data_IF_939677256548
#
_entry.id   IF_939677256548
#
_cell.length_a   1.000
_cell.length_b   1.000
_cell.length_c   1.000
_cell.angle_alpha   90.00
_cell.angle_beta   90.00
_cell.angle_gamma   90.00
#
_symmetry.space_group_name_H-M   'P 1'
#
loop_
_entity.id
_entity.type
_entity.pdbx_description
1 polymer ?
#
# COMPACT_ATOMS: atom_id res chain seq x y z
N UNK A 1 16.47 -5.95 -6.33
CA UNK A 1 15.26 -5.05 -6.79
C UNK A 1 14.63 -4.63 -5.00
N UNK A 2 14.58 -3.26 -5.23
CA UNK A 2 14.50 -2.38 -4.11
C UNK A 2 12.65 -3.08 -3.80
N UNK A 3 12.46 -3.67 -2.65
CA UNK A 3 11.17 -4.41 -2.45
C UNK A 3 10.20 -3.12 -2.06
N UNK A 4 8.90 -3.23 -2.38
CA UNK A 4 7.79 -2.43 -2.71
C UNK A 4 6.64 -3.21 -1.84
N UNK A 5 6.51 -2.23 -0.84
CA UNK A 5 5.07 -2.32 0.15
C UNK A 5 4.01 -1.93 0.05
N UNK A 6 2.64 -2.62 -0.11
CA UNK A 6 1.13 -2.23 -0.14
C UNK A 6 0.77 -2.20 0.98
N UNK A 7 -0.23 -1.08 1.40
CA UNK A 7 -1.05 -1.18 2.12
C UNK A 7 -2.17 -0.26 1.80
N UNK A 8 -3.41 -0.21 2.38
CA UNK A 8 -4.71 0.91 2.70
C UNK A 8 -3.84 1.92 4.28
N UNK A 9 -3.98 3.02 3.95
CA UNK A 9 -4.18 3.54 4.98
C UNK A 9 -5.26 4.49 5.01
N UNK A 10 -5.86 4.48 6.55
CA UNK A 10 -6.93 5.11 6.83
C UNK A 10 -6.58 7.17 6.89
N UNK A 11 -7.27 8.15 5.70
CA UNK A 11 -7.33 9.62 6.09
C UNK A 11 -8.56 10.00 7.09
N UNK A 12 -7.98 11.24 7.47
CA UNK A 12 -8.59 11.80 8.64
C UNK A 12 -9.96 11.95 8.63
N UNK A 13 -10.48 11.86 6.94
CA UNK A 13 -11.98 11.75 6.70
C UNK A 13 -12.82 10.38 6.62
N UNK A 14 -12.08 9.31 7.12
CA UNK A 14 -12.03 7.67 7.32
C UNK A 14 -11.94 7.12 5.99
N UNK A 15 -11.41 7.51 4.83
CA UNK A 15 -11.02 6.99 3.99
C UNK A 15 -10.07 6.32 3.72
N UNK A 16 -10.10 4.93 3.20
CA UNK A 16 -9.01 3.78 3.41
C UNK A 16 -8.34 4.13 1.79
N UNK A 17 -7.09 4.60 1.65
CA UNK A 17 -6.16 5.62 0.89
C UNK A 17 -5.08 4.34 0.15
N UNK A 18 -5.20 3.42 -0.94
CA UNK A 18 -4.23 2.74 -1.91
C UNK A 18 -2.95 3.52 -1.14
N UNK A 19 -1.63 3.13 -0.50
CA UNK A 19 -0.22 3.17 -0.05
C UNK A 19 0.65 2.62 -1.12
N UNK A 20 1.76 2.73 -1.63
CA UNK A 20 3.05 2.16 -1.54
C UNK A 20 3.96 2.64 -1.22
N UNK A 21 5.12 2.02 -0.41
CA UNK A 21 6.36 2.38 0.15
C UNK A 21 7.24 1.53 -0.74
N UNK A 22 8.33 2.39 -1.43
CA UNK A 22 9.60 1.92 -1.71
C UNK A 22 10.50 1.89 -0.78
N UNK A 23 11.34 0.58 -0.11
CA UNK A 23 12.27 0.55 0.82
C UNK A 23 13.85 -0.05 0.35
N UNK A 24 14.73 0.55 0.94
CA UNK A 24 16.09 0.07 0.51
C UNK A 24 16.00 -0.96 0.88
N UNK A 25 15.65 -1.28 2.30
CA UNK A 25 16.07 -2.39 3.31
C UNK A 25 14.55 -2.38 4.02
N UNK A 26 14.03 -3.84 4.37
CA UNK A 26 13.22 -4.43 5.18
C UNK A 26 11.72 -3.46 5.25
N UNK A 27 10.37 -3.75 5.79
CA UNK A 27 9.52 -3.75 6.23
C UNK A 27 9.87 -1.35 6.22
N UNK A 28 9.17 -0.51 5.54
CA UNK A 28 8.76 0.82 5.48
C UNK A 28 8.85 1.41 7.18
N UNK A 29 9.34 2.27 7.53
CA UNK A 29 9.14 2.92 8.61
C UNK A 29 7.85 3.59 8.21
N UNK A 30 6.88 3.75 9.23
CA UNK A 30 5.65 4.38 9.13
C UNK A 30 5.70 6.00 10.14
N UNK A 31 5.71 6.96 9.10
CA UNK A 31 5.24 8.28 10.02
C UNK A 31 3.43 9.13 9.33
N UNK A 32 2.83 9.75 10.51
CA UNK A 32 3.16 9.02 11.88
C UNK A 32 2.75 7.63 12.25
N UNK A 33 3.49 7.19 13.45
CA UNK A 33 2.91 5.83 13.56
C UNK A 33 1.59 5.49 14.35
N UNK A 34 1.04 6.97 14.55
CA UNK A 34 -0.49 6.14 14.65
C UNK A 34 -1.47 5.91 13.70
N UNK A 35 -1.29 5.71 12.54
CA UNK A 35 -1.97 6.24 11.01
C UNK A 35 -2.36 4.74 10.85
N UNK A 36 -3.68 4.62 11.36
CA UNK A 36 -4.63 3.71 10.94
C UNK A 36 -4.16 2.69 9.41
N UNK A 37 -3.94 1.86 9.68
CA UNK A 37 -3.43 0.89 8.37
C UNK A 37 -3.99 -0.85 7.91
N UNK A 38 -3.93 -0.79 7.16
CA UNK A 38 -4.23 -2.35 6.80
C UNK A 38 -2.50 -3.42 7.05
N UNK A 39 -2.35 -4.25 6.51
CA UNK A 39 -1.21 -5.19 7.00
C UNK A 39 -0.32 -4.87 5.94
N UNK A 40 0.76 -4.98 5.80
CA UNK A 40 1.83 -4.45 4.46
C UNK A 40 2.11 -5.36 3.91
N UNK A 41 1.37 -5.52 2.71
CA UNK A 41 1.80 -7.13 1.75
C UNK A 41 2.59 -6.52 0.54
N UNK A 42 3.86 -7.30 0.13
CA UNK A 42 5.27 -7.32 -0.67
C UNK A 42 4.00 -6.84 -1.86
N UNK A 43 4.68 -6.01 -2.53
CA UNK A 43 3.87 -5.83 -4.09
C UNK A 43 4.11 -6.82 -4.63
N UNK A 44 3.20 -7.48 -5.41
CA UNK A 44 3.60 -8.82 -6.22
C UNK A 44 4.27 -7.81 -7.93
N UNK A 45 4.85 -8.69 -8.04
CA UNK A 45 5.84 -8.31 -9.68
C UNK A 45 4.82 -7.56 -10.59
N UNK A 46 3.76 -8.71 -10.85
CA UNK A 46 2.77 -8.60 -11.58
C UNK A 46 2.26 -6.95 -11.61
N UNK A 47 1.86 -6.53 -10.16
CA UNK A 47 1.41 -5.15 -10.14
C UNK A 47 2.50 -4.32 -9.88
N UNK A 48 3.53 -4.25 -10.36
CA UNK A 48 4.51 -3.21 -10.43
C UNK A 48 5.15 -2.95 -12.20
N UNK A 49 4.92 -2.04 -12.72
CA UNK A 49 5.49 -1.72 -14.35
C UNK A 49 6.61 -1.65 -14.49
N UNK A 50 6.90 -1.56 -15.94
CA UNK A 50 8.14 -1.66 -16.53
C UNK A 50 9.36 -0.53 -15.50
N UNK A 51 8.83 0.60 -15.96
CA UNK A 51 8.98 1.89 -15.24
C UNK A 51 9.40 2.17 -13.81
N UNK A 52 9.18 0.85 -12.86
CA UNK A 52 9.29 0.60 -11.91
C UNK A 52 8.28 1.45 -10.60
N UNK A 53 6.84 1.54 -11.59
CA UNK A 53 6.13 2.64 -10.47
C UNK A 53 4.86 1.37 -10.07
N UNK A 54 4.81 1.57 -8.97
CA UNK A 54 3.30 0.33 -8.65
C UNK A 54 2.25 0.75 -9.38
N UNK A 55 1.53 -0.22 -10.24
CA UNK A 55 -0.07 -0.17 -11.07
C UNK A 55 -0.96 -0.42 -10.10
N UNK A 56 -1.71 1.10 -9.63
CA UNK A 56 -2.27 1.00 -8.38
C UNK A 56 -4.22 0.30 -8.62
N UNK A 57 -4.19 0.22 -9.92
CA UNK A 57 -5.71 -0.33 -10.54
C UNK A 57 -5.10 -2.24 -10.40
N UNK A 58 -4.40 -2.58 -10.48
CA UNK A 58 -3.73 -4.10 -10.50
C UNK A 58 -3.80 -4.15 -9.00
N UNK A 59 -3.13 -3.19 -8.05
CA UNK A 59 -3.25 -3.46 -6.23
C UNK A 59 -4.29 -3.38 -5.77
N UNK A 60 -5.56 -2.17 -6.43
CA UNK A 60 -6.79 -2.71 -5.78
C UNK A 60 -7.63 -3.59 -6.58
N UNK A 61 -7.26 -4.74 -7.54
CA UNK A 61 -8.17 -5.38 -7.97
C UNK A 61 -7.87 -6.62 -7.34
N UNK A 62 -6.47 -6.83 -6.91
CA UNK A 62 -6.19 -8.12 -5.88
C UNK A 62 -5.87 -7.81 -4.81
N UNK A 63 -6.42 -6.33 -3.75
CA UNK A 63 -5.78 -5.90 -2.52
C UNK A 63 -7.27 -5.79 -2.07
N UNK A 64 -8.69 -5.87 -1.35
CA UNK A 64 -9.72 -5.29 -1.38
C UNK A 64 -9.36 -4.26 0.16
N UNK A 65 -9.78 -2.60 -0.12
CA UNK A 65 -9.71 -1.68 1.52
C UNK A 65 -10.76 -2.50 2.07
N UNK A 66 -10.72 -2.64 2.87
CA UNK A 66 -11.80 -2.83 4.34
C UNK A 66 -12.75 -2.15 4.30
N UNK A 67 -13.84 -2.77 4.45
CA UNK A 67 -14.90 -2.00 4.37
C UNK A 67 -15.04 -0.79 4.76
N UNK A 68 -15.26 0.60 4.66
CA UNK A 68 -15.58 1.05 5.44
C UNK A 68 -17.07 0.86 6.04
N UNK A 69 -17.07 1.12 7.36
CA UNK A 69 -18.89 1.09 7.62
C UNK A 69 -19.49 2.07 6.93
N UNK A 70 -20.07 1.93 6.10
CA UNK A 70 -20.67 2.98 5.31
C UNK A 70 -22.64 2.32 5.91
#
# INVERSE_FOLDING_TARGET
>A
MTPMYFCYEREDNGQWTPVVYRTNFGEPKIWPPDRERTELVEGPDECIGPDREPQFGALKARFTPPRGDE
#
